data_IF_658040161423
#
_entry.id   IF_658040161423
#
_cell.length_a   1.000
_cell.length_b   1.000
_cell.length_c   1.000
_cell.angle_alpha   90.00
_cell.angle_beta   90.00
_cell.angle_gamma   90.00
#
_symmetry.space_group_name_H-M   'P 1'
#
loop_
_entity.id
_entity.type
_entity.pdbx_description
1 polymer ?
#
# COMPACT_ATOMS: atom_id res chain seq x y z
N UNK A 1 24.88 9.83 31.01
CA UNK A 1 24.93 8.70 29.64
C UNK A 1 23.36 9.37 29.14
N UNK A 2 23.53 10.31 28.19
CA UNK A 2 21.99 10.71 27.11
C UNK A 2 22.29 9.36 26.25
N UNK A 3 20.62 9.00 26.34
CA UNK A 3 19.81 8.69 24.98
C UNK A 3 19.54 9.63 23.99
N UNK A 4 20.48 9.32 23.28
CA UNK A 4 19.76 10.02 21.96
C UNK A 4 18.43 10.07 21.89
N UNK A 5 17.67 10.77 21.73
CA UNK A 5 16.11 10.57 21.48
C UNK A 5 15.82 10.72 20.06
N UNK A 6 15.81 9.38 19.62
CA UNK A 6 15.65 9.56 17.91
C UNK A 6 13.92 10.03 17.99
N UNK A 7 14.38 11.29 17.06
CA UNK A 7 12.71 11.76 17.00
C UNK A 7 12.45 11.56 15.67
N UNK A 8 11.05 11.22 16.50
CA UNK A 8 10.23 10.25 15.39
C UNK A 8 9.47 11.08 14.50
N UNK A 9 9.88 11.79 13.84
CA UNK A 9 9.20 12.21 12.50
C UNK A 9 7.99 10.98 11.48
N UNK A 10 7.39 11.52 11.87
CA UNK A 10 5.89 10.36 10.74
C UNK A 10 6.26 10.94 9.52
N UNK A 11 6.91 10.13 8.74
CA UNK A 11 7.27 10.37 7.32
C UNK A 11 6.10 10.05 6.70
N UNK A 12 4.84 10.69 6.91
CA UNK A 12 3.21 10.05 6.44
C UNK A 12 3.46 10.82 4.83
N UNK A 13 2.60 10.05 4.72
CA UNK A 13 3.19 10.06 2.60
C UNK A 13 1.71 11.43 2.13
N UNK A 14 2.60 12.17 1.34
CA UNK A 14 2.37 13.37 1.13
C UNK A 14 1.29 13.31 -0.31
N UNK A 15 0.01 13.08 -0.29
CA UNK A 15 -1.11 12.72 -1.38
C UNK A 15 -0.38 13.88 -2.44
N UNK A 16 -0.02 13.17 -3.95
CA UNK A 16 -0.12 14.40 -5.10
C UNK A 16 -1.25 14.06 -5.69
N UNK A 17 -1.47 13.12 -6.21
CA UNK A 17 -2.82 12.71 -7.04
C UNK A 17 -3.71 11.85 -6.16
N UNK A 18 -5.14 12.27 -6.32
CA UNK A 18 -6.11 10.87 -5.94
C UNK A 18 -7.78 11.19 -6.81
N UNK A 19 -7.69 10.43 -7.44
CA UNK A 19 -8.84 10.50 -8.00
C UNK A 19 -9.46 8.48 -8.49
N UNK A 20 -10.19 9.03 -9.40
CA UNK A 20 -11.00 7.35 -9.48
C UNK A 20 -10.44 6.01 -10.28
N UNK A 21 -9.01 6.91 -11.15
CA UNK A 21 -8.39 6.34 -12.08
C UNK A 21 -7.02 5.95 -11.16
N UNK A 22 -6.14 6.29 -10.20
CA UNK A 22 -5.10 6.16 -9.54
C UNK A 22 -4.72 7.14 -8.35
N UNK A 23 -4.17 6.58 -7.23
CA UNK A 23 -3.89 7.68 -6.16
C UNK A 23 -2.02 7.61 -6.33
N UNK A 24 -1.49 8.74 -6.70
CA UNK A 24 -0.27 8.76 -6.28
C UNK A 24 -0.26 9.65 -5.10
N UNK A 25 1.14 8.75 -4.07
CA UNK A 25 1.76 9.54 -2.93
C UNK A 25 3.21 9.65 -3.02
N UNK A 26 3.27 10.72 -2.16
CA UNK A 26 5.01 10.31 -1.73
C UNK A 26 5.67 10.29 -0.90
N UNK A 27 6.62 9.49 -0.46
CA UNK A 27 7.77 10.13 0.59
C UNK A 27 9.19 10.28 0.50
N UNK A 28 9.66 11.87 1.48
CA UNK A 28 10.37 12.16 1.31
C UNK A 28 11.64 11.94 2.38
N UNK A 29 12.41 11.34 1.97
CA UNK A 29 13.88 11.10 2.03
C UNK A 29 14.45 11.89 2.59
N UNK A 30 14.86 12.41 3.51
CA UNK A 30 16.16 13.75 4.00
C UNK A 30 16.72 13.33 4.66
N UNK A 31 18.33 13.19 4.27
CA UNK A 31 19.14 12.97 5.13
C UNK A 31 19.58 13.36 6.24
N UNK A 32 19.38 12.60 7.38
CA UNK A 32 19.56 12.47 9.20
C UNK A 32 20.71 13.43 9.28
N UNK A 33 21.66 14.22 8.50
CA UNK A 33 22.44 14.92 8.68
C UNK A 33 22.78 16.44 8.10
N UNK A 34 21.53 16.65 7.80
CA UNK A 34 21.12 18.14 7.10
C UNK A 34 20.33 18.71 7.78
N UNK A 35 20.41 19.59 8.49
CA UNK A 35 19.30 20.83 8.97
C UNK A 35 18.44 21.27 7.94
N UNK A 36 17.32 21.42 8.32
CA UNK A 36 16.28 21.41 7.00
C UNK A 36 16.56 22.96 6.45
N UNK A 37 17.12 23.81 6.52
CA UNK A 37 17.40 25.01 5.93
C UNK A 37 18.88 24.56 5.15
N UNK A 38 19.60 23.71 4.95
CA UNK A 38 20.64 23.55 4.17
C UNK A 38 20.85 22.95 3.10
N UNK A 39 20.00 21.51 3.58
CA UNK A 39 19.53 20.66 2.11
C UNK A 39 19.62 21.36 1.05
N UNK A 40 20.52 20.82 -0.40
CA UNK A 40 20.43 21.13 -1.50
C UNK A 40 19.28 20.50 -2.31
N UNK A 41 18.70 20.68 -3.60
CA UNK A 41 17.61 19.83 -4.12
C UNK A 41 18.34 18.73 -4.21
N UNK A 42 19.73 18.13 -4.64
CA UNK A 42 20.47 17.27 -5.03
C UNK A 42 20.36 16.41 -4.09
N UNK A 43 20.46 17.11 -2.77
CA UNK A 43 20.45 15.68 -1.04
C UNK A 43 18.95 15.31 -0.87
N UNK A 44 17.74 15.71 -1.81
CA UNK A 44 16.42 15.34 -1.19
C UNK A 44 16.49 14.10 -2.15
N UNK A 45 15.91 12.67 -1.39
CA UNK A 45 15.63 11.95 -2.40
C UNK A 45 13.92 11.41 -2.52
N UNK A 46 12.66 10.90 -2.93
CA UNK A 46 11.80 10.32 -3.04
C UNK A 46 11.24 9.29 -3.08
N UNK A 47 10.10 8.50 -2.35
CA UNK A 47 9.84 7.55 -3.30
C UNK A 47 8.25 7.79 -3.47
N UNK A 48 7.87 7.83 -4.23
CA UNK A 48 6.25 7.09 -5.19
C UNK A 48 5.74 6.09 -4.85
N UNK A 49 4.58 6.21 -4.17
CA UNK A 49 3.41 4.79 -4.61
C UNK A 49 2.74 5.37 -4.87
N UNK A 50 2.56 4.78 -6.33
CA UNK A 50 1.02 4.36 -7.33
C UNK A 50 0.30 3.42 -6.87
N UNK A 51 -0.88 3.47 -6.30
CA UNK A 51 -2.17 2.75 -6.17
C UNK A 51 -3.31 2.70 -7.19
N UNK A 52 -3.66 1.94 -8.33
CA UNK A 52 -4.76 1.16 -8.71
C UNK A 52 -5.88 0.99 -7.94
N UNK A 53 -6.96 1.76 -8.60
CA UNK A 53 -8.11 0.93 -7.77
C UNK A 53 -8.58 -0.02 -8.13
N UNK A 54 -9.06 -1.24 -6.99
CA UNK A 54 -9.67 -2.19 -7.00
C UNK A 54 -11.04 -2.36 -7.96
N UNK A 55 -10.62 -3.08 -8.75
CA UNK A 55 -11.59 -3.86 -9.63
C UNK A 55 -12.93 -4.41 -8.95
N UNK A 56 -14.11 -4.20 -8.95
CA UNK A 56 -15.44 -4.78 -8.41
C UNK A 56 -15.20 -5.67 -9.10
N UNK A 57 -15.41 -7.28 -8.44
CA UNK A 57 -16.18 -8.72 -8.80
C UNK A 57 -17.78 -7.94 -9.38
N UNK A 58 -18.19 -9.13 -10.48
CA UNK A 58 -19.54 -8.66 -11.17
C UNK A 58 -20.50 -9.23 -10.67
N UNK A 59 -21.85 -8.49 -10.30
CA UNK A 59 -22.76 -8.61 -9.64
C UNK A 59 -23.82 -9.68 -10.12
N UNK A 60 -24.25 -10.59 -9.54
CA UNK A 60 -24.66 -11.79 -9.86
C UNK A 60 -26.45 -11.08 -9.83
N UNK A 61 -27.68 -10.65 -10.84
CA UNK A 61 -28.74 -10.33 -10.06
C UNK A 61 -29.54 -11.49 -9.57
N UNK A 62 -29.89 -13.24 -10.67
CA UNK A 62 -30.33 -13.94 -10.16
C UNK A 62 -29.75 -14.58 -9.11
N UNK A 63 -28.52 -14.59 -8.59
CA UNK A 63 -28.21 -14.83 -7.28
C UNK A 63 -28.81 -14.02 -6.16
N UNK A 64 -28.54 -12.90 -6.15
CA UNK A 64 -29.71 -11.60 -5.29
C UNK A 64 -31.35 -11.88 -5.77
N UNK A 65 -31.56 -12.17 -6.57
CA UNK A 65 -33.15 -12.44 -6.17
C UNK A 65 -33.45 -14.49 -5.48
N UNK A 66 -32.40 -14.79 -5.63
CA UNK A 66 -32.46 -16.05 -5.25
C UNK A 66 -32.47 -16.10 -3.81
N UNK A 67 -31.66 -15.00 -3.52
CA UNK A 67 -31.58 -14.93 -1.61
C UNK A 67 -32.48 -13.94 -0.99
N UNK A 68 -33.64 -13.68 -2.30
CA UNK A 68 -34.41 -12.72 -1.59
C UNK A 68 -34.94 -11.57 -1.51
N UNK A 69 -33.79 -10.71 -2.29
CA UNK A 69 -33.24 -9.70 -2.55
C UNK A 69 -34.27 -9.12 -4.02
N UNK A 70 -35.18 -7.64 -3.63
CA UNK A 70 -35.75 -7.22 -4.19
C UNK A 70 -34.34 -6.33 -5.02
N UNK A 71 -34.86 -5.76 -6.43
CA UNK A 71 -34.28 -4.61 -6.96
C UNK A 71 -34.48 -3.25 -6.46
N UNK A 72 -33.19 -2.79 -6.31
CA UNK A 72 -32.92 -1.41 -5.13
C UNK A 72 -31.41 -1.14 -4.26
N UNK A 73 -31.54 -0.70 -3.32
CA UNK A 73 -30.83 0.44 -2.85
C UNK A 73 -29.58 -0.24 -2.14
N UNK A 74 -30.32 -1.73 -2.02
CA UNK A 74 -29.53 -2.97 -1.16
C UNK A 74 -28.74 -3.05 -2.27
N UNK A 75 -28.92 -3.51 -3.98
CA UNK A 75 -27.73 -4.10 -4.40
C UNK A 75 -26.41 -3.23 -4.56
N UNK A 76 -26.53 -1.67 -4.06
CA UNK A 76 -25.85 -1.05 -4.01
C UNK A 76 -24.72 -1.17 -2.88
N UNK A 77 -25.20 -1.13 -1.59
CA UNK A 77 -24.67 -1.64 -0.70
C UNK A 77 -23.64 -2.65 -1.02
N UNK A 78 -24.10 -4.08 -1.42
CA UNK A 78 -23.87 -4.85 -1.78
C UNK A 78 -22.32 -5.13 -2.43
N UNK A 79 -22.62 -4.31 -3.40
CA UNK A 79 -21.71 -3.93 -4.46
C UNK A 79 -20.37 -2.83 -3.44
N UNK A 80 -20.80 -1.98 -2.37
CA UNK A 80 -19.73 -1.70 -1.52
C UNK A 80 -19.11 -2.35 -0.27
N UNK A 81 -19.56 -3.91 -0.57
CA UNK A 81 -18.75 -4.64 0.43
C UNK A 81 -19.68 -5.20 1.30
N UNK A 82 -20.93 -4.15 1.84
CA UNK A 82 -21.79 -4.20 3.01
C UNK A 82 -22.70 -5.23 2.99
N UNK A 83 -23.07 -6.14 3.88
CA UNK A 83 -24.01 -6.89 3.85
C UNK A 83 -25.19 -6.55 4.40
N UNK A 84 -26.33 -6.85 3.88
CA UNK A 84 -28.00 -6.02 4.04
C UNK A 84 -28.95 -7.60 4.26
N UNK A 85 -29.95 -7.78 4.84
CA UNK A 85 -30.63 -8.67 4.96
C UNK A 85 -31.60 -8.39 4.37
N UNK A 86 -32.25 -9.98 3.45
CA UNK A 86 -33.17 -10.57 2.69
C UNK A 86 -34.30 -9.90 2.95
N UNK A 87 -35.10 -9.02 1.83
CA UNK A 87 -36.11 -8.73 1.72
C UNK A 87 -37.37 -10.02 2.22
N UNK A 88 -37.23 -11.09 1.75
CA UNK A 88 -38.51 -12.57 1.82
C UNK A 88 -37.69 -13.24 2.97
N UNK A 89 -36.14 -13.04 3.28
CA UNK A 89 -36.09 -14.21 4.38
C UNK A 89 -35.24 -13.88 5.60
N UNK A 90 -35.60 -14.32 6.53
CA UNK A 90 -35.19 -13.64 7.73
C UNK A 90 -33.33 -14.61 7.39
N UNK A 91 -32.51 -13.99 6.52
CA UNK A 91 -31.29 -13.86 6.78
C UNK A 91 -30.68 -12.69 5.83
N UNK A 92 -28.97 -13.14 6.44
CA UNK A 92 -28.30 -11.88 6.03
C UNK A 92 -27.63 -12.58 4.48
N UNK A 93 -27.69 -11.36 3.19
CA UNK A 93 -26.94 -11.80 2.32
C UNK A 93 -25.53 -11.02 2.38
N UNK A 94 -24.87 -11.42 1.91
CA UNK A 94 -23.26 -11.21 2.13
C UNK A 94 -22.68 -10.80 0.24
N UNK A 95 -21.59 -9.81 -0.16
CA UNK A 95 -21.53 -9.57 -1.48
C UNK A 95 -20.97 -11.11 -2.15
N UNK A 96 -20.04 -11.65 -1.06
CA UNK A 96 -20.03 -13.07 -1.63
C UNK A 96 -21.07 -13.97 -1.86
N UNK A 97 -22.22 -13.86 -1.48
CA UNK A 97 -22.94 -14.71 -1.80
C UNK A 97 -23.62 -14.32 -3.52
N UNK A 98 -23.47 -13.17 -3.68
CA UNK A 98 -23.90 -12.67 -4.92
C UNK A 98 -22.94 -11.80 -6.22
N UNK A 99 -21.67 -11.58 -5.71
CA UNK A 99 -20.79 -11.01 -6.49
C UNK A 99 -19.00 -11.95 -6.47
N UNK A 100 -18.38 -11.85 -7.17
CA UNK A 100 -17.14 -12.50 -8.16
C UNK A 100 -16.35 -11.57 -6.96
N UNK A 101 -15.51 -11.98 -6.15
CA UNK A 101 -14.29 -11.59 -5.66
C UNK A 101 -13.63 -10.73 -6.20
N UNK A 102 -13.75 -9.21 -5.35
CA UNK A 102 -13.08 -8.49 -6.31
C UNK A 102 -11.21 -8.46 -6.47
N UNK A 103 -10.78 -8.19 -7.43
CA UNK A 103 -9.26 -8.16 -7.99
C UNK A 103 -8.88 -7.03 -7.14
N UNK A 104 -7.82 -7.07 -6.21
CA UNK A 104 -7.25 -5.89 -5.90
C UNK A 104 -6.51 -5.22 -6.87
N UNK A 105 -6.32 -3.43 -6.92
CA UNK A 105 -5.60 -2.81 -7.81
C UNK A 105 -3.97 -3.06 -7.50
N UNK A 106 -3.77 -3.36 -8.67
CA UNK A 106 -1.61 -3.27 -8.82
C UNK A 106 -1.35 -1.83 -7.75
N UNK A 107 -0.11 -2.14 -6.89
CA UNK A 107 0.66 -1.05 -6.76
C UNK A 107 2.16 -1.17 -6.81
N UNK A 108 2.66 -0.10 -7.22
CA UNK A 108 3.72 0.42 -7.64
C UNK A 108 4.43 1.20 -7.21
N UNK A 109 5.91 0.89 -6.44
CA UNK A 109 6.98 2.15 -6.07
C UNK A 109 7.82 2.10 -6.93
N UNK A 110 8.39 3.59 -6.94
CA UNK A 110 9.59 3.86 -7.41
C UNK A 110 10.06 4.73 -6.32
N UNK A 111 11.58 4.30 -5.90
CA UNK A 111 12.50 4.50 -4.79
C UNK A 111 13.24 4.79 -5.46
N UNK A 112 13.98 6.18 -5.26
CA UNK A 112 15.00 6.94 -5.32
C UNK A 112 15.78 7.04 -3.71
N UNK A 113 17.06 6.17 -3.90
CA UNK A 113 17.70 6.62 -2.27
C UNK A 113 19.30 6.06 -3.43
N UNK A 114 20.04 7.69 -3.74
CA UNK A 114 21.13 7.57 -3.94
C UNK A 114 22.38 6.89 -2.95
N UNK A 115 21.86 7.18 -1.88
CA UNK A 115 23.20 7.49 -0.41
C UNK A 115 22.62 6.03 0.58
N UNK A 116 23.86 6.15 1.55
CA UNK A 116 23.84 5.00 2.82
C UNK A 116 22.34 5.70 3.63
N UNK A 117 22.66 7.08 3.52
CA UNK A 117 21.73 7.80 4.58
C UNK A 117 20.49 8.09 4.43
N UNK A 118 20.40 7.87 2.82
CA UNK A 118 18.82 7.71 2.59
C UNK A 118 18.15 6.27 2.83
N UNK A 119 18.95 5.16 2.50
CA UNK A 119 18.99 3.84 2.77
C UNK A 119 18.64 3.57 4.40
N UNK A 120 19.13 4.40 5.58
CA UNK A 120 18.86 4.90 6.96
C UNK A 120 17.64 5.17 6.83
N UNK A 121 16.76 6.12 6.38
CA UNK A 121 16.09 6.63 6.68
C UNK A 121 14.79 6.09 5.96
N UNK A 122 15.22 5.04 4.95
CA UNK A 122 14.40 4.32 4.71
C UNK A 122 14.30 3.21 5.17
N UNK A 123 14.90 2.87 6.04
CA UNK A 123 14.38 1.61 7.13
C UNK A 123 13.63 2.18 7.87
N UNK A 124 13.37 3.51 8.43
CA UNK A 124 13.23 3.99 9.87
C UNK A 124 11.35 4.52 9.13
N UNK A 125 10.96 4.17 7.94
CA UNK A 125 9.90 4.75 7.76
C UNK A 125 8.66 3.56 8.01
N UNK A 126 8.11 4.24 8.83
CA UNK A 126 6.50 2.87 9.78
C UNK A 126 5.42 2.93 8.27
N UNK A 127 5.06 4.34 7.65
CA UNK A 127 4.13 4.62 6.90
C UNK A 127 4.38 3.69 5.76
N UNK A 128 5.37 2.91 5.57
CA UNK A 128 5.27 1.64 4.54
C UNK A 128 4.99 0.34 5.54
N UNK A 129 5.03 0.46 6.44
CA UNK A 129 4.37 -0.96 7.34
C UNK A 129 3.35 -1.90 6.35
N UNK A 130 1.87 -0.94 6.40
CA UNK A 130 0.86 -1.62 5.39
C UNK A 130 1.06 -1.93 4.27
N UNK A 131 2.24 -1.84 3.27
CA UNK A 131 3.06 -2.49 2.58
C UNK A 131 3.90 -3.56 2.26
N UNK A 132 4.12 -3.87 3.58
CA UNK A 132 5.53 -4.77 3.96
C UNK A 132 4.24 -6.09 4.04
N UNK A 133 4.56 -7.49 3.03
CA UNK A 133 4.22 -8.41 3.29
C UNK A 133 3.95 -9.18 4.48
N UNK A 134 3.20 -10.47 4.68
CA UNK A 134 2.69 -10.82 5.78
C UNK A 134 3.80 -11.83 6.51
N UNK A 135 4.55 -12.00 7.36
CA UNK A 135 5.17 -12.56 8.20
C UNK A 135 4.08 -14.01 8.82
N UNK A 136 4.81 -14.78 9.16
CA UNK A 136 3.89 -16.25 9.91
C UNK A 136 3.58 -15.68 11.09
N UNK A 137 2.97 -15.51 11.53
CA UNK A 137 2.44 -15.04 12.87
C UNK A 137 1.68 -13.98 13.30
N UNK A 138 1.94 -12.96 11.95
CA UNK A 138 1.16 -11.43 11.55
C UNK A 138 -0.48 -11.76 12.28
N UNK A 139 -1.27 -11.29 13.16
CA UNK A 139 -2.62 -10.70 12.93
C UNK A 139 -3.42 -10.75 11.40
N UNK A 140 -4.35 -10.58 11.26
CA UNK A 140 -4.84 -10.36 10.11
C UNK A 140 -5.72 -9.34 10.03
N UNK A 141 -4.12 -8.72 9.37
CA UNK A 141 -4.30 -6.93 8.88
C UNK A 141 -4.34 -7.17 7.52
N UNK A 142 -5.10 -6.14 6.95
CA UNK A 142 -5.54 -6.20 5.30
C UNK A 142 -3.80 -5.21 5.23
N UNK A 143 -2.95 -6.18 5.11
CA UNK A 143 -1.55 -5.25 4.25
C UNK A 143 -2.03 -5.46 2.96
N UNK A 144 -1.89 -4.23 2.09
CA UNK A 144 -1.62 -3.86 1.01
C UNK A 144 -0.34 -5.19 0.09
N UNK A 145 -0.75 -5.22 -0.95
CA UNK A 145 0.27 -6.11 -1.81
C UNK A 145 1.16 -5.02 -2.52
N UNK A 146 2.12 -5.28 -2.83
CA UNK A 146 2.84 -4.72 -3.93
C UNK A 146 3.31 -5.39 -4.55
N UNK A 147 3.12 -4.95 -5.91
CA UNK A 147 3.18 -5.63 -7.65
C UNK A 147 4.44 -5.69 -7.58
N UNK A 148 5.13 -4.29 -7.85
CA UNK A 148 6.52 -3.81 -8.38
C UNK A 148 6.94 -2.54 -7.90
N UNK A 149 8.27 -2.62 -7.58
CA UNK A 149 9.46 -1.85 -6.70
C UNK A 149 10.47 -1.54 -7.97
N UNK A 150 10.53 -0.09 -8.26
CA UNK A 150 11.39 0.07 -9.19
C UNK A 150 12.59 0.81 -8.38
N UNK A 151 13.89 0.62 -8.47
CA UNK A 151 14.90 0.73 -7.58
C UNK A 151 15.90 1.85 -8.85
N UNK A 152 15.22 3.71 -8.26
CA UNK A 152 16.57 4.35 -8.98
C UNK A 152 17.63 4.28 -7.84
N UNK A 153 18.27 3.11 -7.89
CA UNK A 153 19.26 3.03 -6.36
C UNK A 153 20.70 2.67 -6.98
N UNK A 154 21.99 3.26 -6.92
CA UNK A 154 23.09 2.93 -6.94
C UNK A 154 23.15 1.06 -6.82
N UNK A 155 23.69 0.38 -7.39
CA UNK A 155 24.41 -1.37 -7.18
C UNK A 155 25.14 -1.29 -5.57
N UNK A 156 26.16 0.18 -5.31
CA UNK A 156 26.60 -0.41 -4.23
C UNK A 156 25.88 -0.24 -2.94
N UNK A 157 24.57 0.41 -3.06
CA UNK A 157 23.61 1.10 -2.27
C UNK A 157 22.86 -0.77 -1.85
N UNK A 158 22.63 -0.92 -3.16
CA UNK A 158 21.29 -2.21 -3.14
C UNK A 158 21.74 -3.26 -2.59
N UNK A 159 23.16 -3.52 -2.79
CA UNK A 159 23.71 -4.74 -2.63
C UNK A 159 24.42 -4.91 -1.13
N UNK A 160 24.11 -3.51 0.24
CA UNK A 160 24.45 -3.22 1.32
C UNK A 160 23.07 -4.12 1.91
N UNK A 161 23.41 -4.96 3.12
CA UNK A 161 22.78 -5.80 4.11
C UNK A 161 21.54 -5.17 4.51
N UNK A 162 21.56 -3.75 4.78
CA UNK A 162 20.61 -3.25 5.32
C UNK A 162 19.04 -3.51 3.93
N UNK A 163 19.67 -2.84 2.45
CA UNK A 163 18.80 -2.77 1.61
C UNK A 163 18.28 -3.69 1.04
N UNK A 164 18.75 -4.68 1.30
CA UNK A 164 18.43 -6.42 0.92
C UNK A 164 17.33 -6.86 1.91
N UNK A 165 17.51 -6.31 3.34
CA UNK A 165 16.79 -6.30 4.31
C UNK A 165 15.41 -6.32 4.04
N UNK A 166 15.47 -4.43 3.83
CA UNK A 166 14.17 -3.93 3.40
C UNK A 166 13.91 -3.99 2.37
N UNK A 167 14.19 -4.76 1.29
CA UNK A 167 13.79 -5.43 0.28
C UNK A 167 12.65 -6.27 0.33
N UNK A 168 13.18 -7.08 1.06
CA UNK A 168 12.57 -8.31 1.53
C UNK A 168 10.99 -8.61 2.25
N UNK A 169 11.12 -7.14 2.96
CA UNK A 169 9.96 -6.85 3.86
C UNK A 169 8.50 -7.03 2.49
N UNK A 170 8.62 -6.51 1.32
CA UNK A 170 7.51 -6.43 0.30
C UNK A 170 6.93 -8.26 0.08
N UNK A 171 7.56 -9.23 0.97
CA UNK A 171 6.97 -10.30 0.17
C UNK A 171 7.87 -10.67 -1.00
N UNK A 172 7.44 -12.38 -1.06
CA UNK A 172 8.40 -12.87 -2.41
C UNK A 172 7.72 -12.88 -3.77
N UNK A 173 6.45 -12.09 -3.67
CA UNK A 173 5.34 -11.74 -4.70
C UNK A 173 5.85 -10.53 -5.52
N UNK A 174 6.56 -9.64 -4.76
CA UNK A 174 7.12 -8.48 -5.77
C UNK A 174 7.99 -8.59 -6.03
N UNK A 175 7.88 -7.92 -7.45
CA UNK A 175 8.80 -7.55 -9.12
C UNK A 175 9.83 -6.99 -8.10
N UNK A 176 10.62 -6.88 -8.04
CA UNK A 176 12.36 -6.02 -7.89
C UNK A 176 12.68 -5.44 -9.43
N UNK A 177 12.65 -4.36 -9.57
CA UNK A 177 13.51 -3.84 -10.84
C UNK A 177 14.45 -2.51 -10.45
N UNK A 178 15.64 -3.13 -10.56
CA UNK A 178 16.62 -2.32 -10.89
C UNK A 178 17.11 -1.87 -12.25
N UNK A 179 17.12 0.06 -11.71
CA UNK A 179 17.36 0.57 -12.89
C UNK A 179 18.56 0.73 -13.18
#
# INVERSE_FOLDING_TARGET
SEASAVQHIPEDPITICDNATVKISAILLKPSSIEDSSAKPADKSVIYICELPEIKGKFYREKAEAHGLDPGPKYQKLRKGESVKSDRFDIMVHPSDVMDPSIPGPIVFLVDCPTEHHAERLFMIQSLNNYYGKFSGDAPQQNKTVNCIIHLTPASIVNTSKYQMWMQKFGSTTQHIMA
#
